data_IF_717933614872
#
_entry.id   IF_717933614872
#
_cell.length_a   1.000
_cell.length_b   1.000
_cell.length_c   1.000
_cell.angle_alpha   90.00
_cell.angle_beta   90.00
_cell.angle_gamma   90.00
#
_symmetry.space_group_name_H-M   'P 1'
#
loop_
_entity.id
_entity.type
_entity.pdbx_description
1 polymer ?
#
# COMPACT_ATOMS: atom_id res chain seq x y z
N UNK A 1 -13.71 7.88 -10.57
CA UNK A 1 -13.89 7.44 -8.63
C UNK A 1 -14.51 5.70 -9.42
N UNK A 2 -13.54 5.53 -9.08
CA UNK A 2 -13.07 3.79 -9.60
C UNK A 2 -12.81 2.83 -7.85
N UNK A 3 -13.86 1.88 -8.01
CA UNK A 3 -13.31 0.59 -6.61
C UNK A 3 -12.23 -0.03 -6.95
N UNK A 4 -11.51 -0.26 -6.36
CA UNK A 4 -10.71 -1.29 -6.47
C UNK A 4 -10.98 -2.45 -6.32
N UNK A 5 -10.32 -3.56 -6.63
CA UNK A 5 -10.66 -5.27 -7.19
C UNK A 5 -10.13 -5.94 -5.48
N UNK A 6 -9.68 -5.71 -4.62
CA UNK A 6 -9.58 -6.53 -3.44
C UNK A 6 -10.06 -5.31 -2.10
N UNK A 7 -10.86 -6.41 -1.78
CA UNK A 7 -12.02 -5.30 -0.46
C UNK A 7 -10.98 -4.69 0.62
N UNK A 8 -10.18 -5.98 1.07
CA UNK A 8 -9.39 -5.43 2.04
C UNK A 8 -8.01 -5.60 1.76
N UNK A 9 -7.30 -4.56 1.43
CA UNK A 9 -5.15 -4.93 1.21
C UNK A 9 -4.89 -5.27 2.07
N UNK A 10 -3.87 -6.64 2.00
CA UNK A 10 -3.28 -7.20 2.78
C UNK A 10 -1.93 -6.59 3.12
N UNK A 11 -1.82 -5.86 4.12
CA UNK A 11 -0.67 -5.37 3.95
C UNK A 11 0.67 -6.66 5.63
N UNK A 12 0.05 -7.49 5.87
CA UNK A 12 0.97 -8.18 6.33
C UNK A 12 2.44 -8.51 6.50
N UNK A 13 2.70 -8.57 4.75
CA UNK A 13 4.28 -8.64 4.43
C UNK A 13 4.80 -7.26 4.76
N UNK A 14 4.62 -5.68 5.77
CA UNK A 14 5.39 -5.27 5.87
C UNK A 14 5.17 -5.37 7.49
N UNK A 15 5.91 -5.59 8.50
CA UNK A 15 6.09 -6.01 9.75
C UNK A 15 7.27 -5.18 10.62
N UNK A 16 7.63 -4.15 9.93
CA UNK A 16 8.76 -3.75 10.88
C UNK A 16 8.15 -3.16 11.92
N UNK A 17 8.51 -3.04 13.38
CA UNK A 17 8.39 -2.47 14.39
C UNK A 17 7.77 -1.37 14.35
N UNK A 18 8.68 -0.35 13.69
CA UNK A 18 8.41 1.36 13.53
C UNK A 18 6.56 1.42 12.70
N UNK A 19 6.14 0.45 12.57
CA UNK A 19 4.84 0.49 11.94
C UNK A 19 3.75 0.69 13.00
N UNK A 20 3.47 2.36 13.14
CA UNK A 20 2.45 2.23 14.71
C UNK A 20 0.88 2.42 14.22
N UNK A 21 0.60 2.19 12.86
CA UNK A 21 -0.75 2.24 12.39
C UNK A 21 -0.68 1.57 10.64
N UNK A 22 -1.85 0.91 10.91
CA UNK A 22 -2.21 0.43 9.55
C UNK A 22 -3.61 0.95 8.99
N UNK A 23 -3.87 0.82 7.87
CA UNK A 23 -5.34 1.51 7.12
C UNK A 23 -6.48 0.86 7.39
N UNK A 24 -7.20 0.45 7.54
CA UNK A 24 -8.09 0.13 7.95
C UNK A 24 -9.76 0.52 7.34
N UNK A 25 -9.40 0.50 5.62
CA UNK A 25 -10.43 0.74 4.80
C UNK A 25 -10.57 0.11 3.69
N UNK A 26 -11.85 -0.08 2.96
CA UNK A 26 -12.11 -0.72 1.55
C UNK A 26 -11.28 -0.34 0.56
N UNK A 27 -10.42 -0.67 -0.26
CA UNK A 27 -9.93 -0.59 -1.39
C UNK A 27 -8.45 0.59 -1.07
N UNK A 28 -8.17 0.89 -0.03
CA UNK A 28 -7.38 1.91 0.80
C UNK A 28 -5.98 1.24 1.61
N UNK A 29 -4.55 0.74 1.21
CA UNK A 29 -3.72 0.15 1.43
C UNK A 29 -2.67 1.56 2.36
N UNK A 30 -2.65 1.88 3.46
CA UNK A 30 -1.64 2.60 4.03
C UNK A 30 -0.77 2.10 5.43
N UNK A 31 0.07 2.68 5.97
CA UNK A 31 0.89 2.63 7.03
C UNK A 31 1.63 3.62 7.48
N UNK A 32 1.92 3.73 8.97
CA UNK A 32 2.39 5.00 9.41
C UNK A 32 3.35 4.58 10.23
N UNK A 33 4.86 5.03 9.65
CA UNK A 33 5.86 4.46 10.55
C UNK A 33 6.20 5.68 11.37
N UNK A 34 6.98 4.91 12.59
CA UNK A 34 7.69 6.04 13.34
C UNK A 34 8.64 5.46 14.69
N UNK A 35 9.96 6.35 14.24
CA UNK A 35 11.27 6.22 15.02
C UNK A 35 12.04 7.36 15.51
N UNK A 36 12.32 7.47 16.39
CA UNK A 36 13.11 7.98 17.18
C UNK A 36 14.38 8.79 16.09
N UNK A 37 14.86 7.76 15.42
CA UNK A 37 15.73 8.28 14.10
C UNK A 37 15.29 8.52 12.84
N UNK A 38 15.44 9.64 12.74
CA UNK A 38 15.19 9.95 10.63
C UNK A 38 15.92 9.17 10.02
N UNK A 39 16.76 8.60 10.27
CA UNK A 39 17.69 7.81 8.71
C UNK A 39 16.86 6.91 9.23
N UNK A 40 16.30 6.09 10.03
CA UNK A 40 15.08 4.65 9.72
C UNK A 40 14.41 4.98 9.28
N UNK A 41 13.39 6.07 9.36
CA UNK A 41 12.12 6.74 8.78
C UNK A 41 12.46 7.11 7.21
N UNK A 42 13.59 7.27 6.53
CA UNK A 42 13.99 7.10 5.72
C UNK A 42 14.25 6.43 4.82
N UNK A 43 14.84 5.38 5.33
CA UNK A 43 15.09 3.91 5.03
C UNK A 43 13.60 2.91 4.76
N UNK A 44 12.74 2.94 5.38
CA UNK A 44 11.65 2.22 5.41
C UNK A 44 10.40 3.03 4.32
N UNK A 45 10.98 4.53 4.22
CA UNK A 45 9.82 4.98 3.50
C UNK A 45 10.23 4.30 1.91
N UNK A 46 11.99 4.73 1.82
CA UNK A 46 12.83 4.00 0.26
C UNK A 46 12.44 2.81 0.14
N UNK A 47 12.15 1.78 0.97
CA UNK A 47 12.18 0.26 0.99
C UNK A 47 10.36 0.04 0.61
N UNK A 48 9.93 0.72 1.01
CA UNK A 48 8.33 0.56 1.25
C UNK A 48 7.73 1.39 -0.39
N UNK A 49 7.98 2.38 -0.17
CA UNK A 49 7.71 3.14 -1.74
C UNK A 49 7.13 2.16 -3.16
N UNK A 50 8.76 1.92 -3.21
CA UNK A 50 8.96 0.86 -4.25
C UNK A 50 7.69 -0.74 -3.96
N UNK A 51 7.96 -1.42 -2.89
CA UNK A 51 6.70 -2.50 -2.84
C UNK A 51 5.25 -2.14 -2.81
N UNK A 52 5.26 -1.00 -1.90
CA UNK A 52 3.95 -0.43 -1.89
C UNK A 52 3.18 -0.23 -3.51
N UNK A 53 3.79 0.69 -3.99
CA UNK A 53 3.10 0.96 -5.54
C UNK A 53 3.19 -0.55 -6.10
N UNK A 54 3.82 -1.57 -6.06
CA UNK A 54 3.77 -3.09 -6.77
C UNK A 54 2.16 -3.52 -6.85
N UNK A 55 2.34 -3.72 -4.43
CA UNK A 55 1.47 -4.02 -4.31
C UNK A 55 0.01 -3.53 -4.19
N UNK A 56 0.30 -2.49 -4.02
CA UNK A 56 -1.08 -1.78 -4.17
C UNK A 56 -1.51 -0.38 -4.94
N UNK A 57 -0.78 -0.32 -6.10
CA UNK A 57 -0.94 0.64 -7.00
C UNK A 57 -2.24 0.00 -7.30
N UNK A 58 -3.47 -0.15 -7.92
CA UNK A 58 -4.58 -0.24 -8.20
C UNK A 58 -4.03 -0.94 -9.81
N UNK A 59 -3.64 -1.82 -9.88
CA UNK A 59 -4.07 -2.94 -11.32
C UNK A 59 -5.23 -2.36 -11.79
N UNK A 60 -6.20 -1.15 -12.06
CA UNK A 60 -6.76 -1.33 -13.14
C UNK A 60 -6.27 -1.66 -14.21
N UNK A 61 -6.29 -3.11 -14.56
CA UNK A 61 -6.92 -3.90 -15.52
C UNK A 61 -7.40 -2.88 -16.27
N UNK A 62 -6.90 -2.42 -18.23
CA UNK A 62 -8.03 -1.94 -18.74
C UNK A 62 -9.16 -3.12 -19.10
N UNK A 63 -10.40 -2.10 -18.66
CA UNK A 63 -11.30 -2.91 -18.77
C UNK A 63 -11.70 -3.84 -20.52
N UNK A 64 -11.61 -5.20 -20.21
CA UNK A 64 -11.76 -5.24 -21.54
C UNK A 64 -12.69 -4.85 -22.55
N UNK A 65 -12.54 -3.80 -23.69
CA UNK A 65 -13.58 -3.27 -24.57
C UNK A 65 -14.15 -4.64 -24.56
N UNK A 66 -16.32 -4.14 -24.92
CA UNK A 66 -16.69 -5.18 -25.12
C UNK A 66 -16.50 -4.88 -27.10
N UNK A 67 -16.07 -5.86 -27.49
CA UNK A 67 -16.33 -6.17 -28.97
C UNK A 67 -17.76 -6.14 -29.26
N UNK A 68 -18.26 -5.21 -29.85
CA UNK A 68 -19.27 -5.20 -30.23
C UNK A 68 -19.38 -4.83 -31.63
#
# INVERSE_FOLDING_TARGET
MSLARQQHPDTSAYSDPEIVWRMNREHHAGLIVKSARAERVRELLDSYAGRFEQDFLAYVAPKEMPTS
#
